data_IF_380678360860
#
_entry.id   IF_380678360860
#
_cell.length_a   1.000
_cell.length_b   1.000
_cell.length_c   1.000
_cell.angle_alpha   90.00
_cell.angle_beta   90.00
_cell.angle_gamma   90.00
#
_symmetry.space_group_name_H-M   'P 1'
#
loop_
_entity.id
_entity.type
_entity.pdbx_description
1 polymer ?
#
# COMPACT_ATOMS: atom_id res chain seq x y z
N UNK A 1 18.90 14.56 46.55
CA UNK A 1 19.20 13.89 45.22
C UNK A 1 18.02 12.81 44.66
N UNK A 2 17.08 13.25 44.31
CA UNK A 2 16.18 12.48 43.38
C UNK A 2 16.57 12.05 42.49
N UNK A 3 15.63 10.88 42.53
CA UNK A 3 16.85 9.53 42.03
C UNK A 3 16.07 9.96 40.47
N UNK A 4 17.25 9.44 39.50
CA UNK A 4 16.87 9.49 37.91
C UNK A 4 16.37 8.37 37.43
N UNK A 5 14.94 8.45 37.24
CA UNK A 5 14.19 7.56 36.43
C UNK A 5 14.81 7.86 35.45
N UNK A 6 15.71 7.19 34.53
CA UNK A 6 16.19 6.56 33.39
C UNK A 6 14.69 6.08 32.97
N UNK A 7 13.56 6.67 32.46
CA UNK A 7 12.83 5.45 31.94
C UNK A 7 13.28 5.27 30.32
N UNK A 8 13.60 3.71 30.80
CA UNK A 8 13.98 3.17 29.07
C UNK A 8 13.16 3.09 28.51
N UNK A 9 13.05 4.08 27.16
CA UNK A 9 12.98 4.12 26.15
C UNK A 9 13.70 3.25 25.07
N UNK A 10 13.00 1.72 24.95
CA UNK A 10 13.52 0.84 24.05
C UNK A 10 13.32 1.75 22.96
N UNK A 11 14.26 1.34 21.96
CA UNK A 11 13.94 1.47 20.71
C UNK A 11 13.14 0.88 19.70
N UNK A 12 11.71 2.18 19.52
CA UNK A 12 10.97 1.64 18.58
C UNK A 12 11.18 1.24 17.65
N UNK A 13 11.43 0.52 16.53
CA UNK A 13 11.41 0.55 15.21
C UNK A 13 10.45 0.39 14.56
N UNK A 14 10.60 0.89 13.83
CA UNK A 14 9.15 1.31 12.32
C UNK A 14 9.09 0.33 11.52
N UNK A 15 8.62 -0.68 11.52
CA UNK A 15 8.25 -1.62 10.74
C UNK A 15 6.94 -1.33 9.27
N UNK A 16 7.16 -2.27 8.31
CA UNK A 16 6.66 -2.29 7.09
C UNK A 16 5.86 -3.21 7.44
N UNK A 17 4.11 -3.42 7.54
CA UNK A 17 3.38 -4.44 7.29
C UNK A 17 2.18 -4.64 5.89
N UNK A 18 2.35 -5.39 5.51
CA UNK A 18 1.62 -5.24 4.19
C UNK A 18 0.43 -5.67 4.69
N UNK A 19 -0.72 -5.32 4.31
CA UNK A 19 -2.18 -5.42 4.76
C UNK A 19 -2.88 -5.71 3.97
N UNK A 20 -2.74 -5.53 2.63
CA UNK A 20 -2.98 -6.05 1.46
C UNK A 20 -2.71 -5.91 -0.19
N UNK A 21 -2.70 -6.92 -1.20
CA UNK A 21 -2.41 -6.55 -2.32
C UNK A 21 -4.05 -6.26 -3.41
N UNK A 22 -3.35 -5.37 -4.08
CA UNK A 22 -4.96 -5.24 -5.51
C UNK A 22 -3.96 -5.09 -6.90
N UNK A 23 -4.59 -5.69 -7.81
CA UNK A 23 -4.29 -5.61 -9.41
C UNK A 23 -4.80 -4.92 -10.12
N UNK A 24 -3.66 -3.94 -10.69
CA UNK A 24 -4.97 -3.13 -11.26
C UNK A 24 -5.17 -3.77 -12.91
N UNK A 25 -6.68 -3.74 -13.05
CA UNK A 25 -7.30 -4.42 -14.27
C UNK A 25 -7.63 -3.13 -15.07
N UNK A 26 -8.10 -1.89 -14.60
CA UNK A 26 -8.49 -0.76 -15.53
C UNK A 26 -7.92 0.14 -14.50
N UNK A 27 -7.27 1.39 -16.25
CA UNK A 27 -7.17 2.84 -16.19
C UNK A 27 -7.78 3.19 -16.37
N UNK A 28 -8.41 4.40 -15.57
CA UNK A 28 -9.36 5.67 -16.05
C UNK A 28 -8.17 6.95 -15.88
N UNK A 29 -8.45 7.46 -17.09
CA UNK A 29 -7.74 8.83 -16.72
C UNK A 29 -8.90 9.95 -17.13
N UNK A 30 -9.14 10.94 -15.80
CA UNK A 30 -10.34 12.08 -15.78
C UNK A 30 -9.22 13.32 -16.27
N UNK A 31 -8.50 13.24 -16.76
CA UNK A 31 -7.87 14.62 -17.58
C UNK A 31 -9.36 15.20 -18.22
N UNK A 32 -9.51 15.66 -17.36
CA UNK A 32 -10.84 17.04 -18.06
C UNK A 32 -10.27 17.88 -19.22
N UNK A 33 -10.64 18.44 -20.78
CA UNK A 33 -10.52 18.70 -20.95
C UNK A 33 -10.00 20.14 -21.34
N UNK A 34 -10.82 20.66 -20.13
CA UNK A 34 -10.83 22.06 -19.12
C UNK A 34 -9.50 22.04 -18.18
N UNK A 35 -8.46 21.20 -18.16
CA UNK A 35 -7.48 21.91 -17.19
C UNK A 35 -7.78 21.57 -15.84
N UNK A 36 -8.67 21.52 -15.04
CA UNK A 36 -8.79 21.38 -13.63
C UNK A 36 -8.69 20.89 -12.61
N UNK A 37 -8.43 19.17 -13.25
CA UNK A 37 -7.56 18.22 -12.44
C UNK A 37 -7.67 16.88 -13.39
N UNK A 38 -6.15 16.80 -13.22
CA UNK A 38 -5.60 15.46 -14.00
C UNK A 38 -5.52 14.19 -12.72
N UNK A 39 -6.47 13.45 -13.00
CA UNK A 39 -6.63 12.71 -11.60
C UNK A 39 -6.61 11.25 -12.61
N UNK A 40 -5.60 10.76 -12.88
CA UNK A 40 -5.52 9.40 -12.99
C UNK A 40 -6.38 8.21 -11.98
N UNK A 41 -6.78 7.37 -12.27
CA UNK A 41 -7.77 6.51 -11.43
C UNK A 41 -7.47 4.92 -11.66
N UNK A 42 -6.94 4.37 -10.79
CA UNK A 42 -6.34 2.74 -10.89
C UNK A 42 -7.79 2.09 -10.28
N UNK A 43 -8.18 1.30 -11.40
CA UNK A 43 -9.32 0.57 -11.19
C UNK A 43 -8.50 -0.83 -11.12
N UNK A 44 -8.66 -1.34 -9.25
CA UNK A 44 -8.06 -2.18 -9.36
C UNK A 44 -9.24 -3.38 -8.43
N UNK A 45 -8.84 -4.52 -8.53
CA UNK A 45 -9.14 -6.09 -7.88
C UNK A 45 -8.57 -6.11 -6.54
N UNK A 46 -9.08 -6.30 -5.28
CA UNK A 46 -8.51 -6.89 -4.22
C UNK A 46 -7.87 -8.46 -4.51
N UNK A 47 -6.82 -8.78 -4.51
CA UNK A 47 -6.46 -10.57 -4.33
C UNK A 47 -6.43 -10.80 -3.14
N UNK A 48 -5.22 -9.90 -2.16
CA UNK A 48 -5.06 -10.62 -0.73
C UNK A 48 -5.16 -9.13 0.04
N UNK A 49 -5.61 -9.67 1.54
CA UNK A 49 -5.91 -8.80 2.47
C UNK A 49 -7.13 -7.41 2.62
N UNK A 50 -6.63 -6.49 2.62
CA UNK A 50 -7.49 -5.33 2.50
C UNK A 50 -6.81 -4.02 2.25
N UNK A 51 -7.52 -3.56 1.67
CA UNK A 51 -6.92 -1.77 0.95
C UNK A 51 -7.26 -0.37 1.77
N UNK A 52 -6.73 0.21 2.80
CA UNK A 52 -7.20 1.11 3.52
C UNK A 52 -6.84 2.55 2.91
N UNK A 53 -7.70 3.52 2.59
CA UNK A 53 -7.19 4.77 2.08
C UNK A 53 -5.73 5.45 3.04
N UNK A 54 -6.32 5.61 4.04
CA UNK A 54 -5.36 5.93 5.37
C UNK A 54 -4.02 5.75 5.71
N UNK A 55 -4.19 3.88 4.94
CA UNK A 55 -2.66 3.39 4.94
C UNK A 55 -1.87 3.99 3.59
N UNK A 56 -0.18 3.58 3.89
CA UNK A 56 0.47 3.83 2.15
C UNK A 56 0.14 2.30 1.84
N UNK A 57 1.39 3.08 0.44
CA UNK A 57 0.86 2.21 -0.98
C UNK A 57 2.20 2.24 -1.48
N UNK A 58 2.43 0.81 -1.89
CA UNK A 58 3.77 0.79 -2.96
C UNK A 58 3.14 0.10 -4.04
N UNK A 59 3.73 0.69 -5.44
CA UNK A 59 3.49 -0.07 -6.92
C UNK A 59 4.75 -0.94 -7.30
N UNK A 60 3.86 -1.87 -7.56
CA UNK A 60 5.27 -3.25 -8.40
C UNK A 60 4.40 -2.99 -9.94
N UNK A 61 5.41 -3.13 -10.78
CA UNK A 61 5.42 -3.87 -12.17
C UNK A 61 6.67 -4.55 -12.12
N UNK A 62 5.87 -5.83 -12.36
CA UNK A 62 6.84 -7.23 -12.99
C UNK A 62 7.50 -7.34 -11.30
N UNK A 63 6.92 -7.51 -10.24
CA UNK A 63 7.83 -8.28 -9.26
C UNK A 63 8.84 -7.16 -8.62
N UNK A 64 8.72 -5.70 -9.69
CA UNK A 64 9.44 -4.37 -9.00
C UNK A 64 8.93 -3.49 -8.42
N UNK A 65 9.41 -2.50 -7.28
CA UNK A 65 8.91 -1.42 -7.33
C UNK A 65 9.28 -0.42 -7.64
N UNK A 66 8.19 0.36 -8.71
CA UNK A 66 8.21 1.56 -9.19
C UNK A 66 8.42 3.13 -8.66
N UNK A 67 8.25 3.14 -7.25
CA UNK A 67 8.60 3.45 -6.50
C UNK A 67 9.59 3.55 -5.23
N UNK A 68 10.84 3.70 -4.95
CA UNK A 68 11.20 3.99 -3.66
C UNK A 68 10.15 4.20 -1.82
N UNK A 69 9.70 5.10 -2.69
CA UNK A 69 8.62 6.29 -1.50
C UNK A 69 7.45 5.34 -1.38
N UNK A 70 7.21 5.44 0.25
CA UNK A 70 5.87 5.02 0.61
C UNK A 70 4.81 6.26 -0.31
N UNK A 71 3.92 5.68 -0.88
CA UNK A 71 2.60 6.74 -1.78
C UNK A 71 1.59 6.68 -0.79
N UNK A 72 1.36 7.73 -0.82
CA UNK A 72 -0.30 8.40 -0.13
C UNK A 72 -1.40 8.36 -1.35
N UNK A 73 -2.80 7.59 -0.88
CA UNK A 73 -3.78 7.62 -1.36
C UNK A 73 -4.55 8.30 -1.42
N UNK A 74 -4.86 9.33 -2.71
CA UNK A 74 -5.92 10.87 -2.90
C UNK A 74 -6.89 10.16 -2.75
N UNK A 75 -7.80 9.06 -3.11
CA UNK A 75 -8.86 9.01 -2.76
C UNK A 75 -9.00 7.31 -3.19
N UNK A 76 -10.09 6.71 -2.41
CA UNK A 76 -10.58 5.71 -2.49
C UNK A 76 -11.99 5.59 -2.75
N UNK A 77 -12.17 4.91 -4.18
CA UNK A 77 -14.28 5.06 -4.47
C UNK A 77 -14.52 3.75 -4.73
N UNK A 78 -15.38 3.47 -4.52
CA UNK A 78 -16.00 2.22 -5.29
C UNK A 78 -17.96 2.65 -6.02
N UNK A 79 -17.51 2.66 -7.15
CA UNK A 79 -18.22 3.13 -8.10
C UNK A 79 -18.70 4.63 -8.08
N UNK A 80 -19.34 5.71 -7.10
CA UNK A 80 -19.74 6.80 -6.80
C UNK A 80 -19.54 6.89 -5.69
N UNK A 81 -19.16 6.19 -4.59
CA UNK A 81 -18.87 6.50 -3.34
C UNK A 81 -17.86 6.01 -2.73
N UNK A 82 -17.13 7.04 -1.71
CA UNK A 82 -16.28 7.36 -1.42
C UNK A 82 -16.18 5.95 -0.05
N UNK A 83 -15.00 5.28 -0.17
CA UNK A 83 -14.78 4.58 0.90
C UNK A 83 -13.47 4.39 1.84
N UNK A 84 -13.25 4.22 3.05
CA UNK A 84 -12.05 4.22 3.52
C UNK A 84 -10.89 2.67 3.46
N UNK A 85 -12.20 1.79 3.14
CA UNK A 85 -11.05 0.27 3.02
C UNK A 85 -12.06 -0.27 2.30
N UNK A 86 -11.27 -1.62 1.73
CA UNK A 86 -12.10 -2.17 0.74
C UNK A 86 -11.50 -4.12 1.05
N UNK A 87 -11.89 -4.75 1.28
CA UNK A 87 -11.68 -6.43 1.08
C UNK A 87 -11.39 -7.26 0.23
N UNK A 88 -10.95 -7.95 0.81
CA UNK A 88 -10.51 -8.73 -0.59
C UNK A 88 -12.01 -9.57 -1.26
N UNK A 89 -11.92 -9.62 -2.84
CA UNK A 89 -12.59 -10.14 -3.89
C UNK A 89 -13.03 -8.97 -4.29
N UNK A 90 -13.39 -7.53 -3.74
CA UNK A 90 -13.89 -6.16 -4.08
C UNK A 90 -13.30 -5.38 -5.15
N UNK A 91 -14.25 -4.85 -5.91
CA UNK A 91 -13.26 -4.01 -7.11
C UNK A 91 -13.12 -2.62 -6.52
N UNK A 92 -12.30 -2.01 -6.46
CA UNK A 92 -12.27 -0.34 -6.16
C UNK A 92 -11.18 0.25 -7.21
N UNK A 93 -11.95 1.96 -7.10
CA UNK A 93 -10.94 2.87 -7.57
C UNK A 93 -9.99 3.54 -6.93
N UNK A 94 -8.86 3.18 -7.14
CA UNK A 94 -7.29 3.99 -6.12
C UNK A 94 -7.05 4.95 -7.03
N UNK A 95 -7.17 6.60 -6.95
CA UNK A 95 -6.00 7.36 -7.13
C UNK A 95 -5.32 7.18 -5.98
N UNK A 96 -3.80 7.38 -6.71
CA UNK A 96 -2.50 7.81 -6.17
C UNK A 96 -1.62 9.01 -5.88
N UNK A 97 -1.39 9.56 -4.92
CA UNK A 97 -0.58 10.79 -5.06
C UNK A 97 0.53 10.68 -5.72
N UNK A 98 1.03 11.56 -6.26
CA UNK A 98 2.69 11.48 -6.95
C UNK A 98 2.72 10.41 -7.74
N UNK A 99 2.28 9.92 -7.89
CA UNK A 99 2.52 8.62 -9.40
C UNK A 99 1.74 9.39 -11.02
N UNK A 100 2.79 9.27 -11.83
CA UNK A 100 2.25 9.51 -13.18
C UNK A 100 1.98 8.80 -13.91
N UNK A 101 2.07 7.14 -13.93
CA UNK A 101 2.33 6.40 -15.04
C UNK A 101 2.01 4.82 -14.06
N UNK A 102 0.63 5.00 -14.48
CA UNK A 102 -0.28 3.46 -13.52
C UNK A 102 -0.32 2.59 -14.90
N UNK A 103 -0.19 1.46 -14.98
CA UNK A 103 -0.36 0.49 -15.89
C UNK A 103 -1.37 -1.02 -15.73
N UNK A 104 -2.11 -0.64 -16.57
CA UNK A 104 -2.58 -2.42 -16.23
C UNK A 104 -1.66 -3.40 -16.21
N UNK A 105 -2.11 -3.99 -15.18
CA UNK A 105 -1.17 -5.20 -14.84
C UNK A 105 0.05 -4.94 -13.69
N UNK A 106 -0.13 -3.59 -13.46
CA UNK A 106 0.40 -3.32 -11.86
C UNK A 106 0.05 -3.96 -10.70
N UNK A 107 0.87 -3.59 -9.91
CA UNK A 107 0.25 -4.56 -8.41
C UNK A 107 0.31 -3.45 -7.33
N UNK A 108 -0.75 -3.07 -6.74
CA UNK A 108 -0.70 -2.20 -5.64
C UNK A 108 -0.57 -2.82 -4.12
N UNK A 109 0.14 -2.80 -3.03
CA UNK A 109 0.60 -3.29 -1.77
C UNK A 109 -0.03 -1.97 -1.11
N UNK A 110 -1.11 -2.29 -0.25
CA UNK A 110 -1.24 -1.66 1.11
C UNK A 110 -0.18 -2.05 2.59
N UNK A 111 0.45 -0.62 2.79
CA UNK A 111 1.12 -0.94 3.58
C UNK A 111 1.01 -0.40 5.14
N UNK A 112 1.31 -0.51 6.50
CA UNK A 112 0.78 -0.32 6.86
C UNK A 112 2.35 0.05 8.35
N UNK A 113 2.29 1.34 9.12
CA UNK A 113 4.06 1.47 9.55
C UNK A 113 3.30 1.20 10.98
N UNK A 114 3.89 0.20 11.43
CA UNK A 114 4.04 -0.16 12.66
C UNK A 114 4.94 0.06 13.92
N UNK A 115 4.45 0.75 14.67
CA UNK A 115 5.77 0.88 15.60
C UNK A 115 5.87 -0.81 16.58
N UNK A 116 6.46 -1.21 16.69
CA UNK A 116 7.30 -2.31 17.35
C UNK A 116 8.42 -2.06 18.65
N UNK A 117 7.99 -2.24 19.69
CA UNK A 117 9.91 -2.28 20.20
C UNK A 117 10.63 -3.32 19.45
N UNK A 118 12.03 -3.15 19.72
CA UNK A 118 12.74 -3.91 19.38
C UNK A 118 12.58 -5.35 20.23
N UNK A 119 11.76 -6.27 19.67
CA UNK A 119 11.85 -7.61 19.98
C UNK A 119 12.69 -8.35 19.00
N UNK A 120 13.48 -9.02 19.48
CA UNK A 120 14.27 -10.23 18.71
C UNK A 120 12.81 -11.67 18.09
N UNK A 121 12.62 -11.07 16.78
CA UNK A 121 11.89 -12.02 16.54
C UNK A 121 12.02 -13.28 15.36
N UNK A 122 13.08 -14.13 15.81
CA UNK A 122 12.77 -15.54 14.86
C UNK A 122 11.70 -15.46 14.03
N UNK A 123 12.40 -14.98 12.38
CA UNK A 123 11.67 -15.10 11.09
C UNK A 123 11.61 -16.44 10.91
N UNK A 124 10.42 -16.99 11.39
CA UNK A 124 9.76 -18.45 10.81
C UNK A 124 9.08 -18.10 9.16
N UNK A 125 9.82 -18.17 8.28
CA UNK A 125 9.38 -19.10 6.88
C UNK A 125 8.36 -18.66 6.37
N UNK A 126 8.66 -19.07 4.91
CA UNK A 126 7.56 -18.80 3.75
C UNK A 126 7.98 -18.29 2.31
N UNK A 127 8.62 -18.93 1.83
CA UNK A 127 9.61 -19.29 0.49
C UNK A 127 10.27 -20.49 -0.05
N UNK A 128 9.43 -22.10 0.13
CA UNK A 128 9.61 -23.06 -0.60
C UNK A 128 9.37 -22.75 -1.85
N UNK A 129 10.09 -23.06 -2.87
CA UNK A 129 10.49 -23.87 -4.33
C UNK A 129 11.63 -23.92 -4.91
N UNK A 130 13.10 -24.78 -4.08
CA UNK A 130 13.61 -25.02 -5.39
C UNK A 130 12.71 -26.18 -6.48
N UNK A 131 12.88 -25.94 -7.91
CA UNK A 131 12.69 -26.83 -9.00
C UNK A 131 14.02 -27.05 -9.69
N UNK A 132 14.61 -28.12 -9.38
CA UNK A 132 15.38 -28.43 -10.54
C UNK A 132 15.28 -29.82 -11.07
N UNK A 133 14.88 -29.53 -12.36
CA UNK A 133 15.57 -31.21 -13.04
C UNK A 133 15.22 -30.73 -14.20
#
# INVERSE_FOLDING_TARGET
>A
VVGEMLTGLAPMEEHEQVEGEASVVQIFDMSDKKGNNATIVAGCVVGQGAMKAGEKFKLFRDGKCLHEDLLDCASMRRHRLEVDSVGKGSDCGISLLNVVDVRMGDVIQCVSIIKRPLRTVKVESGGARVVKS
#
